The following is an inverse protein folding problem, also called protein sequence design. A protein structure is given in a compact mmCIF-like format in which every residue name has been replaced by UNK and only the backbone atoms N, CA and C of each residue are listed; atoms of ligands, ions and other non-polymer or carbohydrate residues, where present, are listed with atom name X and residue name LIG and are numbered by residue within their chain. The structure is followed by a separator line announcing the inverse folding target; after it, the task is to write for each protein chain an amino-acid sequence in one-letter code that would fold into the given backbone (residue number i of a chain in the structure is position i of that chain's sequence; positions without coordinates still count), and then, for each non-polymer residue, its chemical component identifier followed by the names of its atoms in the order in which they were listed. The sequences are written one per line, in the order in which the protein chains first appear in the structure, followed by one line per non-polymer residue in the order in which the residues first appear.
data_IF_399571082110
#
_entry.id   IF_399571082110
#
_cell.length_a   1.000
_cell.length_b   1.000
_cell.length_c   1.000
_cell.angle_alpha   90.00
_cell.angle_beta   90.00
_cell.angle_gamma   90.00
#
_symmetry.space_group_name_H-M   'P 1'
#
loop_
_entity.id
_entity.type
_entity.pdbx_description
1 polymer ?
#
# COMPACT_ATOMS: atom_id res chain seq x y z
N UNK A 1 10.30 18.81 9.32
CA UNK A 1 8.75 19.61 9.83
C UNK A 1 8.46 20.48 9.06
N UNK A 2 8.78 21.83 8.31
CA UNK A 2 7.31 22.34 7.63
C UNK A 2 7.13 21.58 6.38
N UNK A 3 7.92 20.52 5.74
CA UNK A 3 7.43 20.13 4.76
C UNK A 3 6.60 18.97 5.25
N UNK A 4 6.44 18.03 6.08
CA UNK A 4 5.75 16.99 6.43
C UNK A 4 4.28 17.52 6.85
N UNK A 5 4.36 18.28 7.61
CA UNK A 5 3.06 19.06 8.22
C UNK A 5 2.20 19.61 6.60
N UNK A 6 3.04 20.69 5.59
CA UNK A 6 2.30 20.56 4.71
C UNK A 6 1.98 19.65 4.23
N UNK A 7 2.55 18.41 3.79
CA UNK A 7 2.08 17.53 3.00
C UNK A 7 0.85 16.99 4.37
N UNK A 8 0.73 16.57 5.55
CA UNK A 8 -0.26 16.43 6.01
C UNK A 8 -1.40 17.39 5.71
N UNK A 9 -1.05 18.52 6.05
CA UNK A 9 -2.40 19.62 5.46
C UNK A 9 -3.23 19.14 4.55
N UNK A 10 -2.17 19.05 2.72
CA UNK A 10 -2.71 18.90 1.84
C UNK A 10 -3.32 17.32 1.44
N UNK A 11 -2.99 16.34 2.21
CA UNK A 11 -3.53 15.21 2.08
C UNK A 11 -4.82 15.04 3.06
N UNK A 12 -5.03 15.97 4.19
CA UNK A 12 -6.24 15.59 5.33
C UNK A 12 -7.23 16.94 4.55
N UNK A 13 -6.87 17.45 3.50
CA UNK A 13 -8.04 18.56 2.89
C UNK A 13 -8.22 18.13 1.45
N UNK A 14 -7.32 17.11 0.79
CA UNK A 14 -7.91 16.51 -0.02
C UNK A 14 -8.87 15.23 0.58
N UNK A 15 -8.46 14.52 1.39
CA UNK A 15 -9.98 13.71 2.01
C UNK A 15 -10.97 14.13 2.02
N UNK A 16 -10.96 15.66 2.73
CA UNK A 16 -12.28 15.91 3.75
C UNK A 16 -13.08 16.68 2.37
N UNK A 17 -12.70 16.71 1.44
CA UNK A 17 -13.32 17.46 0.25
C UNK A 17 -13.80 16.56 -0.69
N UNK A 18 -13.04 14.96 -0.55
CA UNK A 18 -13.62 14.10 -1.71
C UNK A 18 -14.80 13.62 -0.87
N UNK A 19 -14.92 13.47 0.45
CA UNK A 19 -16.29 13.19 1.04
C UNK A 19 -16.28 11.73 0.54
N UNK A 20 -15.53 10.93 0.81
CA UNK A 20 -15.38 9.45 0.26
C UNK A 20 -15.71 8.39 0.97
N UNK A 21 -15.41 8.83 2.76
CA UNK A 21 -15.07 8.46 3.43
C UNK A 21 -16.46 8.51 4.96
N UNK A 22 -17.31 7.79 4.95
CA UNK A 22 -17.87 7.61 6.14
C UNK A 22 -17.77 7.60 7.89
N UNK A 23 -18.09 7.88 8.66
CA UNK A 23 -17.78 7.63 10.27
C UNK A 23 -17.68 6.55 10.25
N UNK A 24 -16.36 5.48 10.75
CA UNK A 24 -16.81 3.84 10.96
C UNK A 24 -16.45 3.05 9.96
N UNK A 25 -16.50 3.84 8.56
CA UNK A 25 -16.23 2.65 7.51
C UNK A 25 -14.88 2.12 7.32
N UNK A 26 -14.63 0.86 7.07
CA UNK A 26 -13.82 0.32 6.54
C UNK A 26 -13.47 0.49 5.43
N UNK A 27 -11.76 0.92 5.61
CA UNK A 27 -11.35 1.33 4.32
C UNK A 27 -9.73 0.42 3.65
N UNK A 28 -10.10 -0.41 2.47
CA UNK A 28 -9.11 -1.38 2.06
C UNK A 28 -7.97 -0.28 1.65
N UNK A 29 -6.50 -0.20 1.66
CA UNK A 29 -6.04 0.19 1.42
C UNK A 29 -4.75 -0.54 0.34
N UNK A 30 -4.87 -0.74 -0.73
CA UNK A 30 -3.63 -1.36 -1.72
C UNK A 30 -2.24 -0.98 -1.60
N UNK A 31 -1.78 -1.54 -0.87
CA UNK A 31 -0.07 -1.71 -0.83
C UNK A 31 1.02 -2.07 -2.21
N UNK A 32 1.50 -1.27 -2.66
CA UNK A 32 2.35 -1.85 -3.75
C UNK A 32 4.12 -2.24 -3.30
N UNK A 33 4.46 -1.68 -1.81
CA UNK A 33 5.36 -1.52 -1.90
C UNK A 33 6.49 -0.44 -2.08
N UNK A 34 5.97 0.41 -2.95
CA UNK A 34 6.32 1.32 -3.45
C UNK A 34 6.74 2.77 -2.54
N UNK A 35 7.42 3.56 -2.63
CA UNK A 35 7.56 4.93 -2.14
C UNK A 35 6.04 5.59 -1.69
N UNK A 36 5.47 5.68 -2.79
CA UNK A 36 4.36 6.82 -3.12
C UNK A 36 3.38 5.67 -1.98
N UNK A 37 3.06 4.32 -2.01
CA UNK A 37 2.26 3.93 -1.22
C UNK A 37 2.69 3.65 0.44
N UNK A 38 3.97 3.67 0.82
CA UNK A 38 4.41 3.79 1.69
C UNK A 38 3.95 5.24 2.66
N UNK A 39 4.27 6.27 1.60
CA UNK A 39 4.00 7.70 2.21
C UNK A 39 2.77 8.00 2.51
N UNK A 40 1.57 7.58 1.72
CA UNK A 40 0.47 7.19 1.84
C UNK A 40 -0.02 6.59 2.84
N UNK A 41 0.67 5.19 3.55
CA UNK A 41 0.25 4.81 4.97
C UNK A 41 0.71 5.54 6.42
N UNK A 42 1.71 6.27 6.20
CA UNK A 42 2.61 7.28 7.13
C UNK A 42 1.39 8.19 7.62
N UNK A 43 0.67 8.94 6.18
CA UNK A 43 0.02 9.98 6.17
C UNK A 43 -1.35 9.77 6.92
N UNK A 44 -1.28 8.67 6.46
CA UNK A 44 -2.89 7.86 7.24
C UNK A 44 -2.74 7.62 8.77
N UNK A 45 -1.54 7.21 9.13
CA UNK A 45 -1.03 6.49 10.48
C UNK A 45 -1.13 7.93 11.07
N UNK A 46 -0.39 8.63 10.74
CA UNK A 46 -0.75 10.14 11.61
C UNK A 46 -2.16 10.95 11.63
N UNK A 47 -2.99 10.53 10.53
CA UNK A 47 -4.17 10.85 10.12
C UNK A 47 -5.00 9.86 10.85
N UNK A 48 -5.06 8.68 11.38
CA UNK A 48 -5.51 8.34 12.94
C UNK A 48 -5.32 8.12 13.72
N UNK A 49 -3.97 9.13 14.19
CA UNK A 49 -3.24 9.18 15.58
C UNK A 49 -4.27 9.78 16.73
N UNK A 50 -4.41 9.26 17.71
CA UNK A 50 -4.56 10.18 19.01
C UNK A 50 -5.01 11.83 18.88
N UNK A 51 -3.49 12.01 18.78
CA UNK A 51 -2.92 13.32 18.61
C UNK A 51 -3.43 14.31 17.55
N UNK A 52 -3.93 13.56 16.44
CA UNK A 52 -4.53 14.34 15.34
C UNK A 52 -5.70 15.52 15.63
N UNK A 53 -5.06 16.96 15.16
CA UNK A 53 -6.17 17.60 15.45
C UNK A 53 -7.60 17.76 14.87
N UNK A 54 -7.56 17.20 13.79
CA UNK A 54 -8.74 16.32 13.17
C UNK A 54 -8.53 14.94 13.38
N UNK A 55 -8.79 13.80 13.55
CA UNK A 55 -8.51 12.24 13.53
C UNK A 55 -9.49 11.72 12.07
N UNK A 56 -8.87 11.27 11.63
CA UNK A 56 -9.41 10.63 10.29
C UNK A 56 -10.86 9.64 10.99
N UNK A 57 -11.86 8.96 10.54
CA UNK A 57 -12.92 8.22 11.03
C UNK A 57 -13.01 7.22 10.99
N UNK A 58 -12.66 7.03 9.71
CA UNK A 58 -13.01 4.91 9.21
C UNK A 58 -11.54 4.27 9.99
N UNK A 59 -11.60 2.87 9.63
CA UNK A 59 -10.85 1.90 9.95
C UNK A 59 -10.28 1.13 8.87
N UNK A 60 -8.62 1.59 8.83
CA UNK A 60 -8.13 1.29 7.71
C UNK A 60 -7.62 -0.16 7.31
N UNK A 61 -7.41 -0.69 6.58
CA UNK A 61 -7.19 -1.88 6.23
C UNK A 61 -5.97 -2.43 5.30
N UNK A 62 -4.76 -2.88 5.65
CA UNK A 62 -3.86 -2.59 4.05
C UNK A 62 -3.94 -4.19 3.33
N UNK A 63 -4.27 -4.31 1.60
CA UNK A 63 -3.85 -5.49 1.33
C UNK A 63 -2.66 -5.42 0.60
N UNK A 64 -1.92 -6.37 0.33
CA UNK A 64 -1.15 -6.48 -0.67
C UNK A 64 -0.75 -7.72 -0.74
N UNK A 65 -0.70 -7.93 -2.44
CA UNK A 65 -0.91 -8.67 -3.31
C UNK A 65 0.67 -8.98 -3.56
N UNK A 66 1.27 -10.39 -3.34
CA UNK A 66 2.41 -11.11 -3.03
C UNK A 66 2.37 -11.72 -5.01
N UNK A 67 3.10 -10.65 -5.78
CA UNK A 67 3.56 -11.41 -6.97
C UNK A 67 4.87 -12.35 -7.23
N UNK A 68 5.52 -12.88 -5.41
CA UNK A 68 6.25 -13.40 -5.40
C UNK A 68 6.58 -14.45 -6.44
N UNK A 69 5.62 -15.21 -6.77
CA UNK A 69 5.63 -16.78 -7.61
C UNK A 69 5.53 -16.04 -9.11
N UNK A 70 5.22 -14.63 -9.51
CA UNK A 70 5.88 -13.93 -11.08
C UNK A 70 7.37 -13.98 -10.65
N UNK A 71 8.20 -13.24 -9.81
CA UNK A 71 8.84 -12.56 -9.66
C UNK A 71 10.56 -13.45 -8.77
N UNK A 72 10.77 -14.62 -8.59
CA UNK A 72 11.17 -15.27 -7.43
C UNK A 72 12.84 -14.55 -7.23
N UNK A 73 13.52 -13.85 -7.83
CA UNK A 73 14.25 -13.30 -7.52
C UNK A 73 14.30 -11.92 -6.59
N UNK A 74 13.18 -11.41 -6.49
CA UNK A 74 13.36 -10.37 -6.09
C UNK A 74 11.83 -10.30 -5.03
N UNK A 75 11.59 -11.00 -4.89
CA UNK A 75 10.70 -11.68 -3.80
C UNK A 75 10.84 -11.90 -2.02
N UNK A 76 11.40 -12.88 -1.73
CA UNK A 76 11.72 -13.31 -0.70
C UNK A 76 12.05 -12.47 0.66
N UNK A 77 12.63 -11.49 0.28
CA UNK A 77 12.87 -9.70 0.99
C UNK A 77 11.78 -8.72 0.66
N UNK A 78 11.16 -9.38 -0.31
CA UNK A 78 9.70 -7.99 -0.22
C UNK A 78 9.05 -8.66 0.70
N UNK A 79 8.10 -9.32 0.92
CA UNK A 79 7.21 -9.87 1.92
C UNK A 79 7.46 -9.38 3.46
N UNK A 80 8.93 -9.55 3.44
CA UNK A 80 9.02 -10.01 5.16
C UNK A 80 9.30 -8.55 5.61
N UNK A 81 10.04 -7.68 4.75
CA UNK A 81 9.56 -6.07 4.88
C UNK A 81 8.76 -5.64 4.88
N UNK A 82 7.55 -5.81 4.37
CA UNK A 82 6.13 -5.32 3.95
C UNK A 82 5.29 -5.71 5.27
N UNK A 83 5.43 -6.70 5.82
CA UNK A 83 5.33 -7.26 7.17
C UNK A 83 5.41 -6.80 8.22
N UNK A 84 6.82 -6.34 8.43
CA UNK A 84 7.81 -5.53 9.20
C UNK A 84 7.12 -3.88 9.06
N UNK A 85 6.92 -3.38 8.08
CA UNK A 85 6.71 -2.34 7.87
C UNK A 85 5.07 -1.82 8.31
N UNK A 86 4.35 -2.96 7.84
CA UNK A 86 3.01 -2.45 8.04
C UNK A 86 2.21 -3.19 9.58
N UNK A 87 2.70 -4.41 9.69
CA UNK A 87 2.30 -4.54 11.20
C UNK A 87 2.94 -4.04 12.33
N UNK A 88 4.19 -4.53 12.19
CA UNK A 88 5.03 -4.55 13.33
C UNK A 88 5.67 -2.23 13.72
N UNK A 89 5.61 -1.24 12.52
CA UNK A 89 5.74 -0.40 12.43
C UNK A 89 4.86 0.98 12.58
N UNK A 90 3.77 0.57 11.55
CA UNK A 90 2.33 1.29 11.44
C UNK A 90 1.27 0.71 12.10
N UNK A 91 1.36 -0.52 12.89
CA UNK A 91 0.37 -1.54 13.48
C UNK A 91 -1.41 -1.20 12.59
N UNK A 92 -1.09 -1.86 11.65
CA UNK A 92 -1.86 -2.24 10.61
C UNK A 92 -2.57 -3.50 10.48
N UNK A 93 -4.03 -3.63 10.60
CA UNK A 93 -4.18 -5.04 9.85
C UNK A 93 -3.53 -5.19 8.05
N UNK A 94 -3.07 -6.12 8.16
CA UNK A 94 -2.56 -6.76 6.96
C UNK A 94 -3.14 -7.69 6.24
N UNK A 95 -3.89 -7.69 5.24
CA UNK A 95 -4.12 -8.63 4.53
C UNK A 95 -3.27 -8.92 3.03
N UNK A 96 -2.69 -10.08 3.31
CA UNK A 96 -1.80 -10.37 2.01
C UNK A 96 -2.32 -11.49 1.29
N UNK A 97 -2.40 -10.83 -0.22
CA UNK A 97 -2.97 -12.34 -1.06
C UNK A 97 -2.40 -12.53 -2.27
N UNK A 98 -1.85 -13.97 -1.93
CA UNK A 98 -0.98 -14.46 -3.31
C UNK A 98 -1.34 -14.61 -4.90
N UNK A 99 -0.38 -14.12 -5.38
CA UNK A 99 -1.10 -13.70 -6.96
C UNK A 99 -1.48 -15.40 -7.60
N UNK A 100 -0.71 -16.04 -7.57
CA UNK A 100 -0.40 -17.15 -7.45
C UNK A 100 -1.70 -18.64 -7.40
N UNK A 101 -2.18 -18.33 -6.00
CA UNK A 101 -3.38 -19.29 -5.23
C UNK A 101 -4.49 -18.70 -5.74
N UNK A 102 -4.46 -17.49 -6.84
CA UNK A 102 -5.84 -16.79 -6.89
C UNK A 102 -6.06 -16.99 -8.26
N UNK A 103 -4.87 -17.19 -9.13
CA UNK A 103 -4.96 -17.39 -10.51
C UNK A 103 -5.68 -18.77 -10.83
N UNK A 104 -6.52 -19.43 -10.87
CA UNK A 104 -6.48 -20.86 -11.11
C UNK A 104 -5.16 -21.73 -12.13
N UNK A 105 -5.67 -23.12 -12.73
CA UNK A 105 -4.34 -23.19 -13.37
C UNK A 105 -4.09 -22.77 -15.15
N UNK A 106 -5.01 -21.80 -15.10
CA UNK A 106 -4.50 -21.12 -16.60
C UNK A 106 -3.49 -20.45 -16.59
N UNK A 107 -2.52 -21.00 -17.08
CA UNK A 107 -0.98 -20.66 -17.87
C UNK A 107 -1.07 -19.69 -18.19
N UNK A 108 -2.17 -19.90 -19.33
CA UNK A 108 -2.35 -18.71 -20.26
C UNK A 108 -2.39 -16.89 -20.05
N UNK A 109 -3.32 -16.74 -18.93
CA UNK A 109 -3.70 -15.86 -18.06
C UNK A 109 -2.22 -15.70 -17.40
N UNK A 110 -1.76 -16.96 -16.47
CA UNK A 110 -0.25 -16.44 -16.07
C UNK A 110 0.80 -15.73 -16.84
N UNK A 111 0.81 -16.11 -18.15
CA UNK A 111 2.00 -15.46 -19.16
C UNK A 111 1.81 -14.12 -19.57
N UNK A 112 0.16 -13.93 -19.90
CA UNK A 112 -0.53 -12.75 -20.33
C UNK A 112 -0.18 -12.14 -19.37
N UNK A 113 -0.18 -12.46 -18.01
CA UNK A 113 0.06 -10.85 -16.99
C UNK A 113 1.40 -10.76 -17.00
N UNK A 114 1.91 -12.03 -16.62
CA UNK A 114 3.80 -11.99 -16.99
C UNK A 114 4.33 -10.83 -18.22
N UNK A 115 4.01 -11.27 -19.37
CA UNK A 115 3.85 -10.02 -20.43
C UNK A 115 3.31 -8.94 -20.49
N UNK A 116 2.70 -8.77 -19.82
CA UNK A 116 1.44 -6.86 -19.62
C UNK A 116 1.98 -6.61 -18.55
N UNK A 117 1.99 -7.48 -17.26
CA UNK A 117 2.75 -6.37 -15.88
C UNK A 117 3.35 -6.56 -15.97
N UNK A 118 4.35 -5.39 -16.47
CA UNK A 118 5.03 -4.68 -16.23
C UNK A 118 4.37 -3.53 -14.78
N UNK A 119 4.39 -4.64 -13.55
CA UNK A 119 4.11 -4.00 -13.00
C UNK A 119 4.73 -2.68 -12.37
N UNK A 120 4.35 -1.19 -12.62
CA UNK A 120 5.39 -0.54 -12.79
C UNK A 120 5.96 0.59 -11.57
N UNK A 121 5.13 1.09 -10.75
CA UNK A 121 5.13 2.00 -9.98
C UNK A 121 6.00 1.94 -8.91
N UNK A 122 6.16 0.68 -8.44
CA UNK A 122 7.82 -0.08 -7.44
C UNK A 122 9.07 0.29 -7.97
N UNK A 123 8.81 -0.89 -9.10
CA UNK A 123 9.60 -1.44 -9.87
C UNK A 123 10.49 -0.17 -10.51
N UNK A 124 9.80 0.40 -11.47
CA UNK A 124 10.88 1.52 -12.14
C UNK A 124 11.10 2.68 -11.21
N UNK A 125 10.48 2.85 -10.03
CA UNK A 125 10.97 4.03 -8.99
C UNK A 125 12.09 3.68 -8.80
N UNK A 126 12.48 2.07 -8.41
CA UNK A 126 13.92 1.76 -7.74
C UNK A 126 14.45 1.78 -8.72
N UNK A 127 14.22 0.93 -10.33
CA UNK A 127 15.19 0.88 -11.50
C UNK A 127 15.78 2.20 -11.61
N UNK A 128 14.90 3.55 -11.44
CA UNK A 128 15.64 4.65 -12.58
C UNK A 128 16.23 5.55 -11.26
N UNK A 129 16.40 4.79 -9.88
CA UNK A 129 17.25 5.57 -9.36
C UNK A 129 18.66 4.93 -9.11
N UNK A 130 19.17 4.29 -9.77
CA UNK A 130 20.46 3.48 -10.20
C UNK A 130 21.22 3.88 -11.23
#
# INVERSE_FOLDING_TARGET
KCFEEFFLHKFRSTLSKSNIFGRGEHVLIAYSGGPSSTALLHLIADGLSVNARRRLQFQAHVAFIDESSLYPADSINIREKVIDLITNQLHYPLHIVSIDENLDNDNSLKDLLFQHTKSLTAREEFIRRR
#
